data_IF_006169721646
#
_entry.id   IF_006169721646
#
_cell.length_a   1.000
_cell.length_b   1.000
_cell.length_c   1.000
_cell.angle_alpha   90.00
_cell.angle_beta   90.00
_cell.angle_gamma   90.00
#
_symmetry.space_group_name_H-M   'P 1'
#
loop_
_entity.id
_entity.type
_entity.pdbx_description
1 polymer ?
#
# COMPACT_ATOMS: atom_id res chain seq x y z
N UNK A 1 21.47 -16.24 18.37
CA UNK A 1 22.35 -17.14 17.17
C UNK A 1 20.83 -17.78 16.70
N UNK A 2 19.92 -17.38 15.76
CA UNK A 2 18.59 -18.02 15.53
C UNK A 2 19.07 -18.43 14.25
N UNK A 3 19.31 -20.08 13.94
CA UNK A 3 20.19 -20.70 12.20
C UNK A 3 18.80 -21.21 12.35
N UNK A 4 18.43 -20.63 10.62
CA UNK A 4 17.85 -21.46 9.62
C UNK A 4 18.10 -22.67 9.47
N UNK A 5 16.94 -23.80 9.66
CA UNK A 5 17.35 -25.09 9.73
C UNK A 5 16.57 -25.47 8.72
N UNK A 6 15.25 -24.80 8.54
CA UNK A 6 14.35 -25.13 7.50
C UNK A 6 13.90 -24.49 6.83
N UNK A 7 13.36 -24.36 5.36
CA UNK A 7 12.80 -23.68 4.55
C UNK A 7 11.46 -24.59 3.59
N UNK A 8 10.40 -23.99 3.57
CA UNK A 8 9.53 -24.50 3.09
C UNK A 8 8.61 -23.12 2.23
N UNK A 9 8.03 -23.91 1.15
CA UNK A 9 7.13 -23.49 0.33
C UNK A 9 6.07 -23.81 -0.26
N UNK A 10 4.81 -22.79 -0.76
CA UNK A 10 3.30 -23.58 -1.06
C UNK A 10 2.61 -22.27 -1.69
N UNK A 11 2.13 -23.07 -2.63
CA UNK A 11 1.14 -22.46 -3.38
C UNK A 11 -0.20 -21.95 -2.77
N UNK A 12 -0.32 -21.30 -2.51
CA UNK A 12 -1.60 -20.45 -2.10
C UNK A 12 -2.66 -19.80 -2.36
N UNK A 13 -3.81 -19.54 -2.30
CA UNK A 13 -4.55 -18.65 -2.72
C UNK A 13 -4.72 -17.03 -2.40
N UNK A 14 -4.49 -16.02 -2.66
CA UNK A 14 -5.19 -14.59 -2.68
C UNK A 14 -6.49 -14.42 -2.92
N UNK A 15 -6.32 -13.38 -2.28
CA UNK A 15 -8.55 -12.72 -2.10
C UNK A 15 -9.11 -13.41 -3.79
N UNK A 16 -8.39 -12.89 -4.66
CA UNK A 16 -9.04 -12.85 -5.98
C UNK A 16 -9.17 -14.63 -6.33
N UNK A 17 -8.23 -15.22 -5.53
CA UNK A 17 -7.92 -16.62 -6.24
C UNK A 17 -7.05 -17.10 -7.09
N UNK A 18 -6.92 -16.42 -7.20
CA UNK A 18 -5.07 -16.44 -7.52
C UNK A 18 -4.09 -17.16 -6.83
N UNK A 19 -3.39 -18.29 -7.45
CA UNK A 19 -2.25 -18.23 -6.66
C UNK A 19 -1.24 -17.34 -6.39
N UNK A 20 -0.78 -17.47 -5.05
CA UNK A 20 0.84 -16.92 -4.60
C UNK A 20 1.25 -18.02 -4.00
N UNK A 21 2.63 -17.39 -3.15
CA UNK A 21 3.50 -17.61 -2.68
C UNK A 21 3.73 -18.14 -1.43
N UNK A 22 3.34 -18.31 -0.18
CA UNK A 22 3.68 -18.75 1.20
C UNK A 22 4.87 -19.51 1.46
N UNK A 23 5.93 -18.73 1.99
CA UNK A 23 6.93 -19.46 2.67
C UNK A 23 7.18 -19.69 4.11
N UNK A 24 7.71 -20.69 4.36
CA UNK A 24 7.37 -20.84 6.15
C UNK A 24 9.21 -21.44 6.32
N UNK A 25 9.54 -20.88 7.36
CA UNK A 25 10.97 -20.68 8.39
C UNK A 25 10.58 -21.46 9.65
N UNK A 26 11.67 -22.75 9.37
CA UNK A 26 11.76 -23.32 10.91
C UNK A 26 13.61 -22.79 11.49
N UNK A 27 13.38 -22.57 12.54
CA UNK A 27 14.68 -21.86 13.62
C UNK A 27 15.23 -23.59 14.11
N UNK A 28 16.33 -23.58 14.63
CA UNK A 28 17.40 -24.32 15.54
C UNK A 28 16.73 -24.57 16.78
N UNK A 29 15.90 -23.54 17.51
CA UNK A 29 15.31 -23.26 18.68
C UNK A 29 13.63 -23.73 18.48
N UNK A 30 13.28 -24.22 17.30
CA UNK A 30 12.10 -24.75 17.14
C UNK A 30 10.82 -23.56 16.96
N UNK A 31 11.33 -22.64 16.64
CA UNK A 31 10.47 -21.43 15.99
C UNK A 31 9.81 -21.79 14.42
N UNK A 32 8.90 -21.91 13.98
CA UNK A 32 8.08 -21.93 12.80
C UNK A 32 6.93 -20.82 12.74
N UNK A 33 8.00 -19.88 11.33
CA UNK A 33 7.03 -18.75 10.81
C UNK A 33 6.46 -18.84 9.52
N UNK A 34 5.52 -18.25 8.91
CA UNK A 34 5.23 -17.71 7.67
C UNK A 34 5.04 -16.64 7.31
N UNK A 35 5.03 -16.36 6.55
CA UNK A 35 4.69 -14.98 5.29
C UNK A 35 4.20 -15.26 4.04
N UNK A 36 3.03 -14.58 3.95
CA UNK A 36 2.64 -14.65 2.53
C UNK A 36 2.58 -13.52 1.48
N UNK A 37 2.47 -13.99 0.12
CA UNK A 37 3.07 -12.41 -0.73
C UNK A 37 1.71 -12.36 -1.51
N UNK A 38 1.93 -10.65 -1.02
CA UNK A 38 0.93 -9.79 -2.31
C UNK A 38 0.99 -9.82 -3.63
N UNK A 39 0.05 -10.00 -4.35
CA UNK A 39 0.28 -9.78 -5.63
C UNK A 39 -1.27 -8.32 -5.84
N UNK A 40 -0.33 -7.44 -7.25
CA UNK A 40 -0.90 -6.55 -7.81
C UNK A 40 -1.84 -7.28 -9.32
N UNK A 41 -3.00 -6.07 -9.66
CA UNK A 41 -3.68 -6.00 -10.33
C UNK A 41 -2.94 -4.91 -11.80
N UNK A 42 -3.07 -4.17 -11.14
CA UNK A 42 -2.49 -3.05 -12.45
C UNK A 42 -0.66 -3.45 -11.28
N UNK A 43 0.05 -3.24 -12.02
CA UNK A 43 1.35 -3.16 -12.22
C UNK A 43 2.07 -2.55 -12.59
N UNK A 44 2.94 -1.16 -12.49
CA UNK A 44 4.00 -0.60 -12.81
C UNK A 44 5.16 -0.84 -14.06
N UNK A 45 5.23 -0.53 -14.89
CA UNK A 45 6.12 -0.85 -15.40
C UNK A 45 7.79 -1.84 -14.97
N UNK A 46 8.16 -0.44 -14.43
CA UNK A 46 9.48 -0.76 -13.02
C UNK A 46 9.38 -1.58 -12.30
N UNK A 47 8.46 -2.21 -11.53
CA UNK A 47 8.07 -3.04 -10.42
C UNK A 47 8.68 -4.38 -10.88
N UNK A 48 9.62 -4.82 -9.64
CA UNK A 48 10.35 -5.94 -9.73
C UNK A 48 9.25 -7.30 -10.05
N UNK A 49 9.78 -8.05 -10.79
CA UNK A 49 9.14 -8.72 -11.39
C UNK A 49 8.41 -10.49 -10.68
N UNK A 50 7.05 -10.75 -10.98
CA UNK A 50 6.09 -11.70 -10.03
C UNK A 50 6.41 -12.40 -10.98
N UNK A 51 7.14 -13.98 -10.55
CA UNK A 51 7.38 -15.05 -11.51
C UNK A 51 5.86 -16.19 -11.43
N UNK A 52 5.63 -16.25 -12.71
CA UNK A 52 4.26 -16.83 -12.97
C UNK A 52 4.43 -18.17 -14.02
N UNK A 53 3.91 -18.57 -14.18
CA UNK A 53 4.06 -20.50 -14.51
C UNK A 53 4.04 -19.95 -16.39
N UNK A 54 2.98 -19.49 -16.55
CA UNK A 54 2.56 -19.31 -17.82
C UNK A 54 1.41 -20.69 -18.20
N UNK A 55 1.15 -20.75 -19.51
CA UNK A 55 0.44 -22.08 -19.71
C UNK A 55 -1.15 -22.13 -19.30
N UNK A 56 -1.52 -23.25 -19.05
CA UNK A 56 -3.26 -23.38 -18.82
C UNK A 56 -3.66 -23.29 -17.27
N UNK A 57 -2.66 -24.00 -16.86
CA UNK A 57 -3.29 -24.38 -15.72
C UNK A 57 -3.55 -22.55 -14.83
N UNK A 58 -4.24 -22.54 -14.01
CA UNK A 58 -4.72 -21.57 -13.50
C UNK A 58 -5.00 -20.28 -14.59
N UNK A 59 -4.74 -20.41 -15.24
CA UNK A 59 -5.35 -19.18 -16.83
C UNK A 59 -3.58 -18.45 -16.76
N UNK A 60 -2.61 -19.25 -16.58
CA UNK A 60 -1.01 -18.69 -16.80
C UNK A 60 -0.64 -18.46 -15.73
N UNK A 61 -1.76 -18.15 -13.95
CA UNK A 61 -1.12 -17.03 -12.61
C UNK A 61 -0.54 -18.67 -12.07
N UNK A 62 -0.37 -19.61 -11.98
CA UNK A 62 0.30 -20.52 -11.18
C UNK A 62 1.46 -20.07 -11.11
N UNK A 63 2.10 -20.29 -9.56
CA UNK A 63 3.55 -19.47 -9.28
C UNK A 63 4.67 -21.41 -8.69
N UNK A 64 4.09 -22.17 -9.35
CA UNK A 64 5.18 -23.48 -9.27
C UNK A 64 6.28 -23.44 -9.48
N UNK A 65 6.84 -22.31 -10.64
CA UNK A 65 8.24 -21.84 -10.81
C UNK A 65 8.93 -21.28 -9.24
N UNK A 66 8.03 -20.14 -9.07
CA UNK A 66 8.55 -19.43 -7.80
C UNK A 66 8.41 -20.39 -6.57
N UNK A 67 7.55 -21.43 -6.15
CA UNK A 67 8.27 -22.04 -5.17
C UNK A 67 8.88 -23.26 -5.28
N UNK A 68 9.18 -23.75 -6.53
CA UNK A 68 10.20 -24.63 -6.69
C UNK A 68 11.97 -24.00 -6.63
N UNK A 69 12.18 -22.65 -6.83
CA UNK A 69 13.11 -21.95 -6.80
C UNK A 69 13.22 -21.72 -5.04
N UNK A 70 12.70 -21.28 -4.48
CA UNK A 70 12.82 -21.16 -2.78
C UNK A 70 13.15 -22.28 -2.76
N UNK A 71 12.53 -23.82 -3.20
CA UNK A 71 13.06 -25.05 -2.49
C UNK A 71 14.19 -25.45 -2.75
N UNK A 72 14.33 -25.47 -4.13
CA UNK A 72 15.91 -26.03 -4.98
C UNK A 72 16.88 -24.95 -4.51
N UNK A 73 16.46 -23.58 -4.97
CA UNK A 73 17.63 -22.91 -5.35
C UNK A 73 17.76 -21.97 -3.64
N UNK A 74 16.76 -21.05 -3.28
CA UNK A 74 16.65 -20.21 -1.98
C UNK A 74 17.53 -21.02 -0.85
N UNK A 75 16.40 -22.46 -0.40
CA UNK A 75 16.81 -23.13 0.79
C UNK A 75 18.06 -23.63 1.00
N UNK A 76 18.69 -24.13 -0.07
CA UNK A 76 20.02 -24.50 0.10
C UNK A 76 20.99 -23.22 0.39
N UNK A 77 20.81 -22.09 -0.27
CA UNK A 77 21.63 -20.73 0.35
C UNK A 77 21.52 -20.24 1.22
N UNK A 78 20.16 -20.59 2.08
CA UNK A 78 19.78 -19.61 3.43
C UNK A 78 19.63 -20.64 4.73
N UNK A 79 19.89 -21.75 4.32
CA UNK A 79 19.80 -22.82 5.66
C UNK A 79 21.09 -22.81 6.63
N UNK A 80 21.36 -22.26 7.41
CA UNK A 80 22.91 -22.70 8.12
C UNK A 80 22.63 -20.74 8.51
N UNK A 81 22.05 -19.96 7.81
CA UNK A 81 22.56 -18.39 8.08
C UNK A 81 21.65 -17.98 9.43
N UNK A 82 21.67 -17.05 10.10
CA UNK A 82 21.68 -16.72 10.97
C UNK A 82 20.20 -15.60 10.98
N UNK A 83 18.76 -15.95 11.11
CA UNK A 83 17.94 -15.05 10.90
C UNK A 83 17.74 -13.40 11.43
N UNK A 84 18.78 -13.52 12.53
CA UNK A 84 18.39 -12.01 13.08
C UNK A 84 19.12 -11.34 12.04
N UNK A 85 20.71 -11.95 11.41
CA UNK A 85 21.02 -10.93 9.83
C UNK A 85 20.68 -10.77 8.69
N UNK A 86 19.26 -9.82 9.01
CA UNK A 86 18.22 -10.03 7.62
C UNK A 86 18.79 -9.24 6.62
N UNK A 87 19.34 -8.07 6.82
CA UNK A 87 20.69 -7.82 5.48
C UNK A 87 21.87 -8.82 4.71
N UNK A 88 22.36 -9.82 5.33
CA UNK A 88 23.17 -10.81 5.06
C UNK A 88 22.05 -11.87 4.17
N UNK A 89 20.82 -12.23 4.66
CA UNK A 89 19.74 -13.05 4.12
C UNK A 89 19.26 -12.34 2.99
N UNK A 90 18.80 -11.20 2.71
CA UNK A 90 18.86 -10.29 1.43
C UNK A 90 19.31 -10.22 0.32
N UNK A 91 20.45 -9.92 0.79
CA UNK A 91 21.71 -9.71 -0.11
C UNK A 91 21.73 -11.23 -0.87
N UNK A 92 22.04 -12.58 0.44
CA UNK A 92 22.16 -13.86 -0.23
C UNK A 92 20.84 -14.23 -1.34
N UNK A 93 19.78 -13.85 -1.11
CA UNK A 93 18.74 -13.78 -2.21
C UNK A 93 18.65 -12.92 -3.42
N UNK A 94 19.71 -11.52 -3.65
CA UNK A 94 19.39 -10.88 -4.66
C UNK A 94 21.08 -11.26 -5.35
N UNK A 95 21.66 -11.80 -4.86
CA UNK A 95 23.04 -12.56 -5.40
C UNK A 95 22.63 -13.93 -6.44
N UNK A 96 21.82 -14.40 -6.01
CA UNK A 96 21.37 -15.95 -6.06
C UNK A 96 20.75 -15.40 -7.42
N UNK A 97 19.53 -14.57 -7.43
CA UNK A 97 18.54 -14.10 -8.33
C UNK A 97 19.66 -13.70 -9.60
N UNK A 98 20.46 -12.92 -9.17
CA UNK A 98 21.45 -12.12 -10.21
C UNK A 98 20.81 -11.14 -11.26
N UNK A 99 19.30 -10.80 -11.20
CA UNK A 99 18.97 -9.82 -12.18
C UNK A 99 18.54 -8.52 -11.71
N UNK A 100 18.72 -7.52 -12.26
CA UNK A 100 17.99 -6.44 -11.89
C UNK A 100 16.70 -6.55 -11.34
N UNK A 101 15.56 -6.88 -11.94
CA UNK A 101 14.50 -6.90 -11.68
C UNK A 101 13.88 -8.24 -11.23
N UNK A 102 14.98 -9.24 -10.64
CA UNK A 102 14.53 -10.55 -10.26
C UNK A 102 13.51 -11.45 -10.52
N UNK A 103 14.01 -11.14 -11.79
CA UNK A 103 13.28 -12.37 -12.97
C UNK A 103 13.17 -13.43 -13.11
N UNK A 104 14.59 -13.97 -12.77
CA UNK A 104 15.24 -15.59 -12.67
C UNK A 104 14.40 -16.26 -11.33
N UNK A 105 14.16 -15.35 -10.39
CA UNK A 105 13.78 -16.30 -9.50
C UNK A 105 12.25 -15.95 -9.04
N UNK A 106 11.78 -14.78 -9.13
CA UNK A 106 10.95 -13.75 -8.61
C UNK A 106 10.68 -12.83 -7.59
N UNK A 107 10.52 -11.96 -7.87
CA UNK A 107 10.17 -10.81 -6.34
C UNK A 107 9.53 -11.58 -5.21
N UNK A 108 8.18 -12.53 -5.73
CA UNK A 108 7.22 -13.32 -4.82
C UNK A 108 8.27 -14.52 -4.09
N UNK A 109 9.24 -15.21 -4.76
CA UNK A 109 10.25 -16.34 -4.78
C UNK A 109 10.78 -15.74 -3.36
N UNK A 110 11.52 -14.39 -3.19
CA UNK A 110 12.45 -13.75 -2.57
C UNK A 110 11.32 -13.20 -1.25
N UNK A 111 10.50 -12.39 -1.65
CA UNK A 111 10.03 -11.26 -0.55
C UNK A 111 8.77 -12.79 0.13
N UNK A 112 8.95 -13.52 -0.05
CA UNK A 112 8.21 -14.81 0.89
C UNK A 112 9.29 -15.21 1.67
N UNK A 113 10.43 -15.49 1.20
CA UNK A 113 11.67 -16.06 2.41
C UNK A 113 12.12 -14.82 2.98
N UNK A 114 12.52 -13.73 2.84
CA UNK A 114 12.47 -12.45 3.24
C UNK A 114 11.65 -11.90 4.11
N UNK A 115 10.48 -12.07 4.41
CA UNK A 115 9.59 -11.58 5.15
C UNK A 115 9.34 -12.76 5.90
N UNK A 116 9.52 -14.37 5.63
CA UNK A 116 8.89 -15.21 6.91
C UNK A 116 10.13 -15.36 7.39
N UNK A 117 11.80 -14.79 7.08
CA UNK A 117 13.17 -14.69 8.06
C UNK A 117 12.92 -13.65 9.09
N UNK A 118 12.56 -12.94 8.69
CA UNK A 118 12.40 -11.71 9.65
C UNK A 118 10.67 -12.03 10.73
N UNK A 119 9.93 -12.59 10.50
CA UNK A 119 9.08 -13.07 11.05
C UNK A 119 9.71 -14.08 12.59
N UNK A 120 10.76 -15.08 11.91
CA UNK A 120 11.20 -16.11 12.25
C UNK A 120 12.55 -15.33 13.91
N UNK A 121 13.16 -14.33 12.99
CA UNK A 121 13.88 -13.83 13.80
C UNK A 121 12.82 -13.14 15.34
N UNK A 122 11.70 -12.06 15.05
CA UNK A 122 11.30 -11.59 15.84
C UNK A 122 10.71 -12.69 16.60
N UNK A 123 10.19 -13.86 16.38
CA UNK A 123 9.68 -14.53 17.24
C UNK A 123 10.47 -15.46 18.06
N UNK A 124 11.78 -15.56 17.62
CA UNK A 124 12.92 -16.08 18.46
C UNK A 124 13.94 -15.31 19.46
N UNK A 125 13.20 -13.72 19.00
CA UNK A 125 13.74 -12.95 20.38
C UNK A 125 12.62 -12.45 21.38
N UNK A 126 11.66 -13.25 21.15
CA UNK A 126 10.81 -12.84 22.40
C UNK A 126 10.03 -11.38 21.92
N UNK A 127 9.76 -10.73 20.51
CA UNK A 127 9.28 -9.50 20.53
C UNK A 127 8.34 -9.80 18.96
N UNK A 128 7.63 -9.11 19.29
CA UNK A 128 6.51 -8.47 18.10
C UNK A 128 7.26 -8.24 17.29
N UNK A 129 6.61 -8.84 15.90
CA UNK A 129 7.60 -8.18 14.50
C UNK A 129 7.39 -6.41 14.66
N UNK A 130 6.45 -5.49 14.91
CA UNK A 130 6.89 -3.83 14.97
C UNK A 130 8.02 -3.44 16.08
N UNK A 131 8.17 -4.53 16.84
CA UNK A 131 9.04 -4.19 17.65
C UNK A 131 10.50 -4.93 17.54
N UNK A 132 10.78 -5.94 16.92
CA UNK A 132 11.72 -6.13 16.30
C UNK A 132 12.00 -5.26 15.25
N UNK A 133 11.26 -5.13 14.59
CA UNK A 133 11.91 -4.16 13.44
C UNK A 133 12.02 -2.82 13.30
N UNK A 134 11.21 -1.79 14.14
CA UNK A 134 11.55 -0.93 14.72
C UNK A 134 11.82 -0.39 16.08
N UNK A 135 12.07 -1.17 16.40
CA UNK A 135 12.69 -0.88 17.89
C UNK A 135 12.25 0.10 19.16
N UNK A 136 12.48 0.15 20.15
CA UNK A 136 11.79 0.98 20.99
C UNK A 136 10.76 2.40 20.75
N UNK A 137 11.33 2.98 19.57
CA UNK A 137 10.49 3.94 18.96
C UNK A 137 8.74 3.50 18.07
N UNK A 138 9.10 2.69 17.99
CA UNK A 138 8.13 1.45 17.26
C UNK A 138 6.80 2.36 18.39
N UNK A 139 5.85 3.13 18.02
CA UNK A 139 4.77 3.54 19.21
C UNK A 139 3.78 4.08 18.41
N UNK A 140 4.21 4.51 16.87
CA UNK A 140 2.84 5.15 16.06
C UNK A 140 2.39 4.70 15.21
N UNK A 141 1.07 4.74 15.89
CA UNK A 141 0.00 4.12 15.10
C UNK A 141 -0.48 4.73 13.34
N UNK A 142 -0.42 4.34 12.91
CA UNK A 142 -1.38 4.77 11.38
C UNK A 142 -2.25 5.65 10.81
N UNK A 143 -2.33 6.19 10.53
CA UNK A 143 -3.76 6.79 9.71
C UNK A 143 -4.26 6.15 8.66
N UNK A 144 -5.06 5.38 9.17
CA UNK A 144 -5.62 4.24 7.41
C UNK A 144 -6.48 5.33 6.61
N UNK A 145 -6.15 5.17 5.55
CA UNK A 145 -6.52 5.97 4.39
C UNK A 145 -7.34 4.37 3.87
N UNK A 146 -9.00 4.26 3.95
CA UNK A 146 -9.75 3.80 3.76
C UNK A 146 -10.45 4.01 2.45
N UNK A 147 -10.20 2.96 1.59
CA UNK A 147 -10.93 2.72 -0.16
C UNK A 147 -12.30 2.37 0.23
N UNK A 148 -13.26 3.54 0.25
CA UNK A 148 -14.83 2.75 0.47
C UNK A 148 -15.54 3.01 -0.74
N UNK A 149 -14.78 3.94 -2.12
CA UNK A 149 -15.57 3.82 -3.28
C UNK A 149 -14.11 3.64 -4.29
N UNK A 150 -14.63 3.00 -5.18
CA UNK A 150 -13.80 2.28 -6.45
C UNK A 150 -14.71 3.12 -7.76
N UNK A 151 -13.52 3.56 -8.26
CA UNK A 151 -13.72 3.88 -9.94
C UNK A 151 -12.50 3.28 -10.92
N UNK A 152 -12.29 3.53 -11.89
CA UNK A 152 -11.14 3.22 -12.63
C UNK A 152 -10.77 2.13 -13.00
N UNK A 153 -10.02 1.25 -13.08
CA UNK A 153 -9.45 -0.31 -13.30
C UNK A 153 -9.92 -1.21 -12.16
N UNK A 154 -10.42 -0.37 -10.98
CA UNK A 154 -10.81 -1.57 -9.91
C UNK A 154 -12.51 -1.21 -9.91
N UNK A 155 -12.88 -0.82 -10.89
CA UNK A 155 -14.72 -0.72 -10.60
C UNK A 155 -15.10 -0.67 -12.37
N UNK A 156 -16.09 -1.55 -13.11
CA UNK A 156 -16.74 -1.34 -14.30
C UNK A 156 -17.90 -0.20 -14.03
N UNK A 157 -17.27 1.46 -14.05
CA UNK A 157 -17.76 2.40 -13.73
C UNK A 157 -16.98 3.49 -14.83
N UNK A 158 -17.98 4.73 -14.94
CA UNK A 158 -17.91 5.48 -15.24
C UNK A 158 -17.10 7.03 -15.22
N UNK A 159 -16.34 6.56 -14.11
CA UNK A 159 -15.63 7.18 -12.91
C UNK A 159 -13.94 6.85 -12.57
N UNK A 160 -13.44 7.60 -13.77
CA UNK A 160 -11.43 7.58 -13.91
C UNK A 160 -10.72 7.67 -12.87
N UNK A 161 -10.87 8.32 -11.78
CA UNK A 161 -10.16 7.92 -10.27
C UNK A 161 -10.76 6.42 -9.68
N UNK A 162 -9.91 6.00 -9.55
CA UNK A 162 -9.48 4.85 -8.88
C UNK A 162 -9.84 4.40 -7.63
N UNK A 163 -9.76 5.07 -6.71
CA UNK A 163 -10.30 5.35 -5.37
C UNK A 163 -10.00 6.15 -4.49
N UNK A 164 -11.18 6.32 -3.89
CA UNK A 164 -11.46 7.61 -3.20
C UNK A 164 -11.56 6.76 -1.59
N UNK A 165 -10.63 7.23 -0.87
CA UNK A 165 -10.56 7.42 0.57
C UNK A 165 -11.12 7.89 1.39
N UNK A 166 -11.03 7.58 3.04
CA UNK A 166 -11.75 8.66 3.85
C UNK A 166 -10.39 8.08 5.06
N UNK A 167 -9.99 9.36 5.22
CA UNK A 167 -9.01 9.23 6.51
C UNK A 167 -8.97 10.34 7.50
N UNK A 168 -10.08 9.52 8.77
CA UNK A 168 -10.20 9.68 10.09
C UNK A 168 -8.63 10.31 11.16
N UNK A 169 -8.24 11.45 10.47
CA UNK A 169 -7.29 12.29 10.85
C UNK A 169 -7.78 12.97 12.53
N UNK A 170 -8.61 13.64 13.09
CA UNK A 170 -9.25 14.07 13.93
C UNK A 170 -9.75 13.04 15.07
N UNK A 171 -9.21 12.02 14.69
CA UNK A 171 -9.31 10.59 16.08
C UNK A 171 -8.36 10.82 17.00
N UNK A 172 -8.49 10.68 18.08
CA UNK A 172 -7.45 10.24 19.15
C UNK A 172 -6.96 9.17 19.67
N UNK A 173 -7.40 8.11 19.15
CA UNK A 173 -6.85 6.76 18.93
C UNK A 173 -6.77 5.95 17.60
N UNK A 174 -5.91 4.80 17.20
CA UNK A 174 -6.28 4.18 16.28
C UNK A 174 -7.59 3.28 16.01
N UNK A 175 -7.99 2.97 17.57
CA UNK A 175 -9.45 2.53 17.40
C UNK A 175 -10.42 3.33 17.17
N UNK A 176 -10.43 4.51 17.42
CA UNK A 176 -11.48 5.41 17.81
C UNK A 176 -11.65 5.81 15.51
N UNK A 177 -10.69 5.72 15.33
CA UNK A 177 -10.37 6.15 13.77
C UNK A 177 -10.92 4.82 13.00
N UNK A 178 -10.88 3.66 13.71
CA UNK A 178 -11.25 2.41 12.65
C UNK A 178 -12.62 2.47 13.11
N UNK A 179 -13.30 2.74 13.99
CA UNK A 179 -14.71 2.34 14.58
C UNK A 179 -14.95 4.28 13.38
N UNK A 180 -14.92 5.05 12.84
CA UNK A 180 -15.46 6.19 12.58
C UNK A 180 -15.38 5.35 10.83
N UNK A 181 -14.30 5.42 10.84
CA UNK A 181 -14.28 4.43 8.68
C UNK A 181 -15.39 3.69 8.58
N UNK A 182 -15.09 2.80 9.79
CA UNK A 182 -16.72 1.86 9.26
C UNK A 182 -18.30 2.25 9.42
N UNK A 183 -17.94 3.22 9.99
CA UNK A 183 -19.78 4.29 10.53
C UNK A 183 -19.86 4.77 9.56
N UNK A 184 -18.54 5.82 8.40
CA UNK A 184 -18.44 5.88 7.49
C UNK A 184 -19.09 5.37 6.27
N UNK A 185 -18.31 4.00 6.11
CA UNK A 185 -18.49 2.96 5.14
C UNK A 185 -20.13 2.77 5.41
N UNK A 186 -20.63 2.39 6.43
CA UNK A 186 -21.90 1.93 6.40
C UNK A 186 -23.10 2.98 5.84
N UNK A 187 -22.84 3.82 6.37
CA UNK A 187 -23.43 5.62 6.09
C UNK A 187 -23.38 5.46 4.63
N UNK A 188 -22.10 5.52 3.91
CA UNK A 188 -22.16 5.31 2.14
C UNK A 188 -23.14 4.56 2.17
N UNK A 189 -23.02 3.11 2.48
CA UNK A 189 -23.73 2.32 2.14
C UNK A 189 -25.41 2.48 2.23
N UNK A 190 -26.00 3.37 2.88
CA UNK A 190 -27.15 3.64 3.08
C UNK A 190 -27.49 5.01 2.00
N UNK A 191 -26.68 5.59 1.88
CA UNK A 191 -26.73 6.73 0.84
C UNK A 191 -26.81 6.34 -0.24
N UNK A 192 -26.39 5.01 -0.75
CA UNK A 192 -25.84 4.65 -1.95
C UNK A 192 -27.37 3.81 -2.61
N UNK A 193 -27.90 3.03 -1.26
CA UNK A 193 -28.93 2.36 -1.59
C UNK A 193 -30.52 3.67 -1.43
N UNK A 194 -30.23 4.89 -0.54
CA UNK A 194 -30.98 5.34 -0.93
C UNK A 194 -31.33 6.57 -2.68
N UNK A 195 -30.18 6.58 -3.39
CA UNK A 195 -30.05 7.15 -4.28
C UNK A 195 -30.26 6.30 -5.51
N UNK A 196 -30.66 4.34 -5.44
CA UNK A 196 -30.58 3.32 -6.24
C UNK A 196 -29.40 3.21 -6.91
N UNK A 197 -28.07 3.23 -6.13
CA UNK A 197 -26.98 3.12 -6.76
C UNK A 197 -26.22 1.82 -6.24
N UNK A 198 -25.63 1.14 -7.21
CA UNK A 198 -25.00 -0.13 -6.29
C UNK A 198 -24.16 -0.23 -5.53
N UNK A 199 -24.15 -1.26 -4.71
CA UNK A 199 -23.48 -1.60 -3.46
C UNK A 199 -22.53 -2.92 -3.57
N UNK A 200 -22.21 -3.31 -4.80
CA UNK A 200 -21.77 -4.21 -4.84
C UNK A 200 -20.06 -4.05 -4.30
N UNK A 201 -18.90 -4.85 -4.35
CA UNK A 201 -17.79 -4.50 -3.30
C UNK A 201 -16.97 -4.33 -4.58
N UNK A 202 -15.75 -4.15 -4.92
CA UNK A 202 -14.95 -4.28 -5.41
C UNK A 202 -13.76 -5.00 -4.72
N UNK A 203 -12.13 -5.25 -5.20
CA UNK A 203 -11.37 -6.44 -5.22
C UNK A 203 -10.97 -5.73 -3.51
N UNK A 204 -10.95 -4.62 -3.64
CA UNK A 204 -10.29 -3.80 -1.96
C UNK A 204 -12.16 -3.31 -1.26
N UNK A 205 -13.19 -4.28 -0.98
CA UNK A 205 -13.53 -4.13 -0.45
C UNK A 205 -14.94 -2.82 -0.15
N UNK A 206 -14.46 -1.44 -1.14
CA UNK A 206 -15.19 -0.64 -1.03
C UNK A 206 -15.91 -0.75 -2.38
N UNK A 207 -17.77 0.54 -2.29
CA UNK A 207 -18.45 0.08 -3.25
C UNK A 207 -17.79 0.45 -4.46
N UNK A 208 -19.02 -0.18 -5.44
CA UNK A 208 -18.66 0.10 -7.14
C UNK A 208 -19.68 0.93 -7.42
N UNK A 209 -20.52 1.61 -7.01
CA UNK A 209 -21.37 2.55 -8.00
C UNK A 209 -21.16 3.14 -9.14
N UNK A 210 -22.11 3.24 -10.02
CA UNK A 210 -21.90 4.21 -11.40
C UNK A 210 -22.20 5.91 -11.23
N UNK A 211 -21.10 6.59 -10.93
CA UNK A 211 -21.74 7.56 -11.29
C UNK A 211 -20.77 8.89 -12.17
N UNK A 212 -21.17 9.89 -11.92
CA UNK A 212 -20.68 10.66 -13.39
C UNK A 212 -19.69 11.49 -13.24
N UNK A 213 -18.82 11.10 -12.54
CA UNK A 213 -17.49 11.67 -11.80
C UNK A 213 -16.96 12.39 -10.28
N UNK A 214 -15.69 12.38 -10.93
CA UNK A 214 -14.69 12.72 -9.34
C UNK A 214 -15.63 13.27 -8.26
N UNK A 215 -16.23 14.62 -8.37
CA UNK A 215 -17.11 15.67 -7.61
C UNK A 215 -18.30 15.08 -7.30
N UNK A 216 -18.95 13.99 -7.86
CA UNK A 216 -19.98 13.21 -7.90
C UNK A 216 -19.79 12.42 -7.02
N UNK A 217 -18.65 11.46 -6.73
CA UNK A 217 -18.57 10.54 -6.31
C UNK A 217 -17.96 10.88 -3.95
N UNK A 218 -16.68 12.35 -4.58
CA UNK A 218 -16.68 12.86 -3.47
C UNK A 218 -17.57 13.61 -2.66
N UNK A 219 -18.98 14.11 -3.45
CA UNK A 219 -20.40 14.43 -2.52
C UNK A 219 -21.11 13.56 -1.78
N UNK A 220 -20.90 12.06 -2.30
CA UNK A 220 -21.77 10.82 -1.95
C UNK A 220 -20.82 10.59 -0.45
N UNK A 221 -19.59 10.65 -0.55
CA UNK A 221 -18.88 10.46 0.42
C UNK A 221 -18.97 11.66 1.28
N UNK A 222 -19.12 12.96 1.08
CA UNK A 222 -19.11 13.73 2.39
C UNK A 222 -20.16 13.97 2.52
N UNK A 223 -22.36 13.33 2.06
CA UNK A 223 -22.83 13.20 2.53
C UNK A 223 -22.62 11.86 3.66
N UNK A 224 -22.39 10.84 3.66
CA UNK A 224 -22.11 9.80 4.31
C UNK A 224 -21.48 10.04 5.82
N UNK A 225 -20.45 11.12 5.73
CA UNK A 225 -19.99 11.65 6.69
C UNK A 225 -20.68 12.35 7.48
N UNK A 226 -21.55 13.09 6.76
CA UNK A 226 -22.69 14.08 7.68
C UNK A 226 -23.36 13.26 8.49
N UNK A 227 -23.77 12.41 7.79
CA UNK A 227 -24.54 11.48 8.29
C UNK A 227 -23.89 11.15 9.67
N UNK A 228 -22.66 10.57 10.17
CA UNK A 228 -22.23 10.42 10.80
C UNK A 228 -22.39 11.30 12.02
N UNK A 229 -22.35 12.34 11.92
CA UNK A 229 -22.27 13.70 12.61
C UNK A 229 -20.62 14.24 12.83
N UNK A 230 -20.05 13.27 12.18
CA UNK A 230 -18.50 13.75 12.04
C UNK A 230 -18.37 14.72 11.03
N UNK A 231 -17.10 15.68 11.29
CA UNK A 231 -17.21 17.34 10.48
C UNK A 231 -16.13 16.44 9.43
N UNK A 232 -16.35 16.87 7.96
CA UNK A 232 -15.71 16.71 7.45
C UNK A 232 -14.56 17.82 7.12
N UNK A 233 -13.36 17.42 7.06
CA UNK A 233 -11.82 18.20 6.62
C UNK A 233 -11.87 18.24 8.13
N UNK A 234 -12.10 18.19 9.18
CA UNK A 234 -11.57 18.36 11.15
C UNK A 234 -11.42 16.99 11.46
N UNK A 235 -12.72 15.98 11.47
CA UNK A 235 -12.64 15.44 11.92
C UNK A 235 -12.17 13.75 10.80
N UNK A 236 -12.86 13.77 9.45
CA UNK A 236 -12.65 13.02 8.49
C UNK A 236 -12.13 13.34 7.29
N UNK A 237 -10.97 13.57 6.80
CA UNK A 237 -10.34 14.17 5.76
C UNK A 237 -10.42 13.06 4.46
N UNK A 238 -10.22 13.53 3.36
CA UNK A 238 -10.73 12.52 1.67
C UNK A 238 -8.85 12.60 1.64
N UNK A 239 -9.13 11.21 0.26
CA UNK A 239 -8.08 10.54 -0.50
C UNK A 239 -7.79 10.65 -1.11
N UNK A 240 -7.37 10.48 -2.54
CA UNK A 240 -7.50 9.75 -3.86
C UNK A 240 -6.79 9.33 -4.51
N UNK A 241 -6.12 8.47 -4.97
CA UNK A 241 -5.44 7.27 -5.89
C UNK A 241 -6.54 7.23 -7.04
N UNK A 242 -5.68 8.16 -8.16
CA UNK A 242 -5.76 8.58 -9.28
C UNK A 242 -5.17 7.04 -10.68
N UNK A 243 -4.49 7.05 -10.40
CA UNK A 243 -3.81 5.35 -11.28
C UNK A 243 -3.48 6.43 -12.79
N UNK A 244 -3.25 7.73 -13.05
CA UNK A 244 -3.83 8.37 -14.59
C UNK A 244 -2.75 7.75 -15.48
N UNK A 245 -1.65 6.83 -14.95
CA UNK A 245 -1.20 6.07 -16.32
C UNK A 245 -1.81 5.28 -17.01
N UNK A 246 -3.14 4.58 -16.05
CA UNK A 246 -4.14 3.93 -17.07
C UNK A 246 -4.75 4.81 -18.02
N UNK A 247 -5.17 6.31 -18.31
CA UNK A 247 -5.31 6.86 -19.41
C UNK A 247 -4.90 7.97 -19.53
N UNK A 248 -3.34 7.70 -19.88
CA UNK A 248 -2.23 8.27 -20.22
C UNK A 248 -2.10 7.60 -21.59
N UNK A 249 -1.65 8.49 -22.88
CA UNK A 249 -1.53 8.47 -23.63
C UNK A 249 -0.16 9.31 -24.15
N UNK A 250 1.48 8.46 -24.38
CA UNK A 250 2.25 9.62 -24.48
C UNK A 250 1.85 10.22 -25.82
N UNK A 251 2.60 11.45 -25.80
CA UNK A 251 1.89 12.31 -26.81
C UNK A 251 0.83 12.92 -27.09
N UNK A 252 -0.09 12.43 -26.43
CA UNK A 252 -1.88 12.99 -26.42
C UNK A 252 -2.09 13.31 -25.34
N UNK A 253 -1.46 12.94 -24.40
CA UNK A 253 -2.05 13.11 -23.06
C UNK A 253 -2.80 12.37 -22.51
N UNK A 254 -3.60 13.11 -21.21
CA UNK A 254 -4.48 12.97 -20.36
C UNK A 254 -5.71 12.00 -20.60
N UNK A 255 -6.91 10.95 -20.84
CA UNK A 255 -8.31 11.38 -21.38
C UNK A 255 -8.88 10.57 -20.14
N UNK A 256 -9.59 11.95 -19.34
CA UNK A 256 -9.42 12.14 -18.17
C UNK A 256 -11.05 12.97 -18.15
N UNK A 257 -12.20 12.32 -17.84
CA UNK A 257 -13.49 12.46 -17.54
C UNK A 257 -14.15 13.18 -19.05
N UNK A 258 -13.98 12.19 -20.08
CA UNK A 258 -14.56 12.66 -21.34
C UNK A 258 -13.43 13.85 -22.16
N UNK A 259 -12.55 14.43 -21.79
CA UNK A 259 -11.67 15.18 -22.49
C UNK A 259 -10.09 14.36 -22.35
N UNK A 260 -9.09 15.17 -23.64
CA UNK A 260 -7.79 15.19 -23.42
C UNK A 260 -7.33 16.26 -22.77
N UNK A 261 -6.52 16.32 -21.79
CA UNK A 261 -5.84 17.10 -20.98
C UNK A 261 -4.61 17.07 -20.90
N UNK A 262 -3.88 18.19 -20.93
CA UNK A 262 -2.44 18.21 -20.63
C UNK A 262 -2.25 17.85 -19.15
N UNK A 263 -0.85 18.05 -18.61
CA UNK A 263 -0.82 17.79 -17.28
C UNK A 263 -0.88 18.94 -16.75
N UNK A 264 -0.93 20.30 -17.32
CA UNK A 264 -1.34 21.67 -16.93
C UNK A 264 -2.64 21.59 -16.44
N UNK A 265 -3.56 21.20 -17.04
CA UNK A 265 -5.24 20.89 -17.14
C UNK A 265 -5.23 20.04 -16.29
N UNK A 266 -4.72 18.73 -15.67
CA UNK A 266 -5.02 18.25 -14.68
C UNK A 266 -4.29 18.57 -13.46
N UNK A 267 -3.28 19.59 -13.37
CA UNK A 267 -3.03 20.17 -12.02
C UNK A 267 -3.96 21.40 -11.98
N UNK A 268 -4.02 22.41 -12.72
CA UNK A 268 -5.48 22.87 -12.71
C UNK A 268 -6.68 22.45 -12.11
N UNK A 269 -7.17 20.88 -12.39
CA UNK A 269 -8.11 20.31 -11.76
C UNK A 269 -7.91 19.77 -10.89
N UNK A 270 -7.03 19.12 -10.21
CA UNK A 270 -6.03 19.33 -8.65
C UNK A 270 -6.47 20.10 -8.09
N UNK A 271 -5.92 21.28 -7.88
CA UNK A 271 -6.09 22.56 -7.64
C UNK A 271 -7.57 23.01 -7.13
N UNK A 272 -8.67 22.70 -8.67
CA UNK A 272 -10.14 22.94 -8.38
C UNK A 272 -10.51 22.54 -7.13
N UNK A 273 -10.05 20.55 -7.03
CA UNK A 273 -10.65 19.68 -5.68
C UNK A 273 -9.98 19.96 -4.59
N UNK A 274 -8.93 20.38 -4.45
CA UNK A 274 -8.34 21.27 -2.90
C UNK A 274 -8.79 22.11 -2.43
N UNK A 275 -9.51 23.06 -3.42
CA UNK A 275 -9.86 24.01 -2.99
C UNK A 275 -11.35 23.81 -2.36
N UNK A 276 -12.11 22.75 -3.02
CA UNK A 276 -13.81 22.42 -3.09
C UNK A 276 -13.36 21.17 -1.95
N UNK A 277 -12.65 20.63 -1.59
CA UNK A 277 -12.91 19.10 -1.08
C UNK A 277 -11.52 19.16 0.47
N UNK A 278 -11.46 18.36 1.21
CA UNK A 278 -10.96 18.47 2.28
C UNK A 278 -9.59 17.34 2.05
N UNK A 279 -8.92 17.10 0.78
CA UNK A 279 -7.98 16.09 -0.02
C UNK A 279 -6.94 16.45 1.27
N UNK A 280 -6.39 15.52 1.81
CA UNK A 280 -4.87 15.15 2.51
C UNK A 280 -3.99 14.84 1.35
N UNK A 281 -4.18 13.83 0.51
CA UNK A 281 -3.56 13.26 -0.28
C UNK A 281 -4.20 12.93 -1.46
N UNK A 282 -2.93 13.01 -2.83
CA UNK A 282 -3.28 12.77 -4.02
C UNK A 282 -2.60 11.74 -4.68
N UNK A 283 -3.04 10.28 -4.97
CA UNK A 283 -1.75 9.82 -5.02
C UNK A 283 -1.48 9.19 -6.89
N UNK A 284 -0.34 8.99 -7.32
CA UNK A 284 -0.23 8.86 -9.12
C UNK A 284 -1.23 9.84 -9.89
N UNK A 285 -1.40 11.29 -9.39
CA UNK A 285 -1.86 12.30 -10.19
C UNK A 285 -1.47 12.14 -11.53
N UNK A 286 -0.60 11.35 -11.90
CA UNK A 286 -0.26 11.96 -13.39
C UNK A 286 0.82 10.11 -13.67
N UNK A 287 0.92 10.18 -14.94
CA UNK A 287 1.34 8.84 -15.81
C UNK A 287 3.17 9.02 -15.01
N UNK A 288 3.30 7.94 -14.18
CA UNK A 288 4.74 7.37 -14.25
C UNK A 288 5.87 7.55 -15.47
N UNK A 289 5.65 7.85 -16.55
CA UNK A 289 6.61 8.55 -17.20
C UNK A 289 6.37 9.95 -17.67
N UNK A 290 5.56 10.83 -16.67
CA UNK A 290 5.69 11.90 -16.89
C UNK A 290 6.10 13.12 -15.93
N UNK A 291 7.61 12.94 -16.24
CA UNK A 291 8.52 13.38 -14.73
C UNK A 291 8.40 14.89 -14.95
N UNK A 292 8.31 15.44 -15.94
CA UNK A 292 8.06 16.68 -16.57
C UNK A 292 6.78 17.33 -15.73
N UNK A 293 6.00 16.61 -16.34
CA UNK A 293 4.54 17.14 -15.58
C UNK A 293 4.47 16.94 -13.94
N UNK A 294 5.00 15.74 -13.60
CA UNK A 294 5.24 15.67 -11.85
C UNK A 294 5.63 16.79 -10.97
N UNK A 295 6.94 17.30 -12.03
CA UNK A 295 7.51 18.68 -11.37
C UNK A 295 6.91 19.61 -11.28
N UNK A 296 5.99 19.60 -12.30
CA UNK A 296 5.31 21.07 -12.67
C UNK A 296 3.94 20.86 -11.78
N UNK A 297 3.60 19.68 -11.37
CA UNK A 297 2.55 19.62 -10.75
C UNK A 297 2.60 19.93 -9.00
N UNK A 298 3.95 19.62 -8.65
CA UNK A 298 4.56 19.49 -7.46
C UNK A 298 4.95 21.14 -6.99
N UNK A 299 5.66 21.67 -7.93
CA UNK A 299 5.48 23.47 -8.05
C UNK A 299 4.44 24.08 -7.85
N UNK A 300 3.59 23.55 -8.31
CA UNK A 300 1.71 24.24 -8.25
C UNK A 300 0.74 23.89 -6.80
N UNK A 301 0.84 22.78 -6.42
CA UNK A 301 0.22 22.23 -5.66
C UNK A 301 0.96 21.41 -4.10
N UNK A 302 2.57 20.98 -4.73
CA UNK A 302 3.13 20.09 -3.26
C UNK A 302 3.22 21.38 -2.10
N UNK A 303 3.15 22.31 -1.77
CA UNK A 303 2.83 22.98 -0.79
C UNK A 303 1.59 22.53 0.25
N UNK A 304 0.39 22.32 -0.44
CA UNK A 304 -0.92 22.62 -0.12
C UNK A 304 -1.64 20.54 0.42
N UNK A 305 -0.58 19.70 -0.78
CA UNK A 305 -1.16 18.67 -0.40
C UNK A 305 -0.32 17.35 -0.29
N UNK A 306 -0.22 16.23 0.09
CA UNK A 306 0.79 15.25 -0.19
C UNK A 306 0.07 14.94 -1.72
N UNK A 307 1.22 14.89 -2.83
CA UNK A 307 1.68 13.97 -3.88
C UNK A 307 2.61 12.75 -3.45
N UNK A 308 1.71 11.68 -3.62
CA UNK A 308 1.78 10.17 -3.65
C UNK A 308 2.80 9.61 -4.87
N UNK A 309 3.69 9.32 -4.83
CA UNK A 309 4.21 8.23 -6.38
C UNK A 309 3.98 6.46 -5.61
N UNK A 310 3.49 6.32 -6.71
CA UNK A 310 3.06 4.64 -6.09
C UNK A 310 3.71 4.02 -7.52
N UNK A 311 3.06 3.92 -8.89
CA UNK A 311 3.79 3.54 -9.61
C UNK A 311 4.97 4.31 -10.38
N UNK A 312 5.36 5.53 -10.02
CA UNK A 312 5.90 6.73 -10.08
C UNK A 312 7.37 6.26 -9.54
N UNK A 313 7.25 5.75 -8.88
CA UNK A 313 8.61 5.07 -7.74
C UNK A 313 8.96 3.72 -7.14
N UNK A 314 8.00 3.03 -7.15
CA UNK A 314 7.71 1.57 -7.28
C UNK A 314 8.65 0.94 -6.46
N UNK A 315 8.19 1.53 -5.10
CA UNK A 315 9.45 1.48 -3.71
C UNK A 315 11.00 1.29 -3.93
N UNK A 316 11.37 1.63 -5.34
CA UNK A 316 12.85 1.51 -6.03
C UNK A 316 13.74 2.79 -5.63
N UNK A 317 14.74 2.70 -4.68
CA UNK A 317 15.30 3.14 -4.20
C UNK A 317 15.80 4.57 -5.20
N UNK A 318 16.28 3.80 -6.06
CA UNK A 318 17.14 4.47 -7.46
C UNK A 318 16.23 5.65 -8.20
N UNK A 319 14.78 5.18 -8.20
CA UNK A 319 13.65 5.97 -9.00
C UNK A 319 13.36 7.35 -7.97
N UNK A 320 12.93 6.66 -6.51
CA UNK A 320 12.94 7.85 -5.68
C UNK A 320 13.85 8.55 -5.69
N UNK A 321 15.34 8.24 -5.84
CA UNK A 321 16.59 9.41 -5.60
C UNK A 321 16.19 10.13 -7.11
N UNK A 322 15.88 9.66 -8.08
CA UNK A 322 15.57 10.33 -9.21
C UNK A 322 14.56 11.47 -8.81
N UNK A 323 13.03 11.00 -8.07
CA UNK A 323 12.38 11.99 -8.11
C UNK A 323 12.63 13.11 -7.10
N UNK A 324 13.02 12.51 -5.95
CA UNK A 324 13.77 13.56 -5.11
C UNK A 324 14.95 14.98 -5.82
N UNK A 325 16.14 14.49 -6.65
CA UNK A 325 16.68 14.98 -7.68
C UNK A 325 15.92 15.95 -8.45
N UNK A 326 14.66 15.50 -9.03
CA UNK A 326 13.90 16.37 -9.99
C UNK A 326 12.87 17.26 -9.21
N UNK A 327 12.64 16.98 -7.40
CA UNK A 327 11.25 17.27 -6.82
C UNK A 327 10.29 17.24 -7.56
N UNK A 328 9.87 15.92 -8.04
CA UNK A 328 8.95 15.09 -8.14
C UNK A 328 8.14 14.47 -7.09
N UNK A 329 6.61 14.82 -6.54
CA UNK A 329 6.32 14.29 -5.60
C UNK A 329 6.75 14.62 -4.39
N UNK A 330 6.33 14.47 -3.02
CA UNK A 330 6.31 14.26 -1.81
C UNK A 330 6.24 13.30 -0.69
N UNK A 331 5.88 12.52 -1.43
CA UNK A 331 5.18 10.98 -0.55
C UNK A 331 5.51 9.71 -0.98
N UNK A 332 6.25 8.42 -0.84
CA UNK A 332 6.34 7.51 -1.07
C UNK A 332 4.94 6.20 -0.83
N UNK A 333 4.57 5.99 -1.88
CA UNK A 333 3.65 4.82 -1.52
C UNK A 333 4.56 3.15 -0.93
N UNK A 334 4.82 2.74 -0.27
CA UNK A 334 5.55 1.53 -0.26
C UNK A 334 4.84 0.24 0.12
N UNK A 335 5.07 -0.33 -1.11
CA UNK A 335 4.56 -2.19 -1.37
C UNK A 335 5.59 -2.81 -1.53
N UNK A 336 6.04 -3.94 -0.45
CA UNK A 336 7.18 -4.71 -0.65
C UNK A 336 7.29 -5.26 -1.58
N UNK A 337 6.52 -5.90 -2.21
CA UNK A 337 6.27 -6.95 -3.60
C UNK A 337 7.05 -5.70 -4.50
N UNK A 338 6.91 -4.73 -4.71
CA UNK A 338 7.09 -4.18 -6.01
C UNK A 338 8.85 -3.92 -5.94
N UNK A 339 9.58 -4.14 -5.11
CA UNK A 339 11.11 -3.93 -4.91
C UNK A 339 11.41 -6.00 -4.10
N UNK A 340 10.52 -6.71 -3.42
CA UNK A 340 11.28 -7.85 -3.57
C UNK A 340 11.95 -8.54 -2.44
N UNK A 341 12.70 -7.34 -1.56
CA UNK A 341 13.39 -7.82 -0.59
C UNK A 341 12.28 -6.82 0.87
N UNK A 342 12.99 -7.51 2.30
CA UNK A 342 12.52 -6.61 3.44
C UNK A 342 13.52 -5.17 3.52
N UNK A 343 14.71 -5.37 2.93
CA UNK A 343 15.82 -4.46 3.18
C UNK A 343 15.95 -3.43 1.94
N UNK A 344 15.40 -4.09 0.79
CA UNK A 344 15.00 -2.97 0.00
C UNK A 344 14.16 -2.18 0.26
N UNK A 345 12.97 -2.37 0.82
CA UNK A 345 11.94 -1.77 1.52
C UNK A 345 12.38 -0.62 2.72
N UNK A 346 12.94 -1.30 3.45
CA UNK A 346 13.60 -0.04 4.47
C UNK A 346 14.63 0.50 3.64
N UNK A 347 15.58 0.76 2.73
CA UNK A 347 16.30 1.26 2.50
C UNK A 347 15.29 2.29 1.43
N UNK A 348 14.43 2.16 1.07
CA UNK A 348 13.43 3.00 0.54
C UNK A 348 12.97 4.06 1.18
N UNK A 349 12.18 3.42 2.14
CA UNK A 349 11.82 4.51 3.75
C UNK A 349 12.55 5.05 4.11
N UNK A 350 13.75 4.84 4.32
CA UNK A 350 14.61 5.51 5.25
C UNK A 350 15.23 6.87 4.02
N UNK A 351 15.55 6.46 2.64
CA UNK A 351 15.58 7.39 1.47
C UNK A 351 14.86 8.34 1.62
N UNK A 352 13.64 8.27 1.92
CA UNK A 352 12.07 8.69 1.56
C UNK A 352 12.22 9.84 2.95
N UNK A 353 12.31 9.17 3.94
CA UNK A 353 12.24 9.94 5.37
C UNK A 353 13.15 11.00 5.37
N UNK A 354 14.46 10.66 5.03
CA UNK A 354 16.10 11.87 5.20
C UNK A 354 15.63 12.74 4.25
N UNK A 355 15.15 12.58 3.21
CA UNK A 355 14.29 14.23 2.67
C UNK A 355 13.13 14.54 2.36
N UNK A 356 12.59 14.31 3.57
CA UNK A 356 11.21 14.96 3.74
C UNK A 356 10.25 14.54 2.79
N UNK A 357 9.95 13.55 2.40
CA UNK A 357 8.87 12.54 2.38
C UNK A 357 8.36 12.12 3.13
N UNK A 358 7.38 11.95 2.88
CA UNK A 358 6.36 11.04 4.28
C UNK A 358 6.11 9.62 3.18
N UNK A 359 5.71 8.93 3.72
CA UNK A 359 5.54 6.79 3.21
C UNK A 359 4.06 6.96 3.91
N UNK A 360 3.73 6.22 2.94
CA UNK A 360 2.09 5.65 3.26
C UNK A 360 2.54 4.01 3.09
N UNK A 361 2.39 3.03 4.10
CA UNK A 361 2.22 1.44 3.86
C UNK A 361 1.37 1.12 3.11
N UNK A 362 1.22 0.36 2.10
CA UNK A 362 0.53 -0.19 1.18
C UNK A 362 0.24 -1.79 0.85
N UNK A 363 -1.10 -2.41 1.07
CA UNK A 363 -1.40 -3.43 0.48
C UNK A 363 -1.55 -3.10 -0.74
N UNK A 364 -1.87 -4.59 -1.49
CA UNK A 364 -2.14 -4.57 -3.06
C UNK A 364 -3.41 -5.36 -3.32
N UNK A 365 -4.09 -5.17 -4.13
CA UNK A 365 -5.66 -5.92 -5.01
C UNK A 365 -5.72 -6.65 -4.87
N UNK A 366 -4.84 -8.09 -4.77
CA UNK A 366 -4.30 -9.09 -4.02
C UNK A 366 -3.77 -9.97 -2.91
N UNK A 367 -4.63 -9.97 -1.83
CA UNK A 367 -4.06 -10.08 -0.61
C UNK A 367 -4.45 -11.59 -0.24
N UNK A 368 -3.68 -11.49 0.88
CA UNK A 368 -4.28 -12.65 1.79
C UNK A 368 -4.17 -12.13 3.50
N UNK A 369 -4.53 -13.23 4.14
CA UNK A 369 -4.18 -13.22 5.49
C UNK A 369 -3.38 -12.53 6.33
N UNK A 370 -1.99 -12.50 5.98
CA UNK A 370 -0.67 -11.83 6.27
C UNK A 370 -0.71 -10.66 6.52
N UNK A 371 -0.37 -10.35 7.60
CA UNK A 371 -0.43 -8.69 8.48
C UNK A 371 0.96 -7.88 8.49
N UNK A 372 2.00 -8.85 7.85
CA UNK A 372 3.47 -8.32 7.76
C UNK A 372 3.40 -6.53 7.78
N UNK A 373 2.64 -5.79 6.61
CA UNK A 373 2.40 -4.46 6.78
C UNK A 373 1.83 -3.32 7.70
N UNK A 374 0.98 -4.29 8.48
CA UNK A 374 0.43 -3.22 9.63
C UNK A 374 1.71 -3.49 10.93
N UNK A 375 2.44 -4.12 11.12
CA UNK A 375 3.49 -4.37 11.65
C UNK A 375 4.65 -3.44 11.45
N UNK A 376 4.70 -3.57 10.13
CA UNK A 376 5.52 -2.61 8.82
C UNK A 376 5.61 -0.78 9.27
N UNK A 377 4.17 -1.00 9.08
CA UNK A 377 3.56 0.62 9.07
C UNK A 377 4.44 1.15 10.59
N UNK A 378 3.76 0.75 11.36
CA UNK A 378 4.04 1.10 12.48
C UNK A 378 5.86 1.04 13.38
N UNK A 379 6.47 0.13 12.71
CA UNK A 379 8.21 -0.45 12.73
C UNK A 379 8.61 1.12 12.46
N UNK A 380 8.39 1.38 10.91
CA UNK A 380 9.22 2.56 9.98
C UNK A 380 8.45 3.47 10.86
N UNK A 381 7.37 4.05 11.60
CA UNK A 381 6.61 5.05 11.64
C UNK A 381 5.84 5.73 10.62
N UNK A 382 5.85 5.06 9.14
CA UNK A 382 4.89 5.85 8.14
C UNK A 382 4.02 6.83 8.59
N UNK A 383 3.20 6.49 9.22
CA UNK A 383 2.49 7.54 10.12
C UNK A 383 1.02 7.17 9.10
N UNK A 384 0.72 6.46 8.14
CA UNK A 384 -0.04 6.30 7.28
C UNK A 384 0.34 4.80 6.49
N UNK A 385 -1.58 4.37 6.53
CA UNK A 385 -1.81 2.86 6.26
C UNK A 385 -2.56 2.81 5.03
N UNK A 386 -2.39 2.16 3.56
CA UNK A 386 -3.58 2.23 2.96
C UNK A 386 -3.80 0.63 2.59
N UNK A 387 -4.89 0.08 3.13
CA UNK A 387 -5.52 -1.41 3.16
C UNK A 387 -6.52 -1.72 2.42
N UNK A 388 -7.26 -0.52 2.01
CA UNK A 388 -8.63 -1.19 1.28
C UNK A 388 -9.81 -0.19 2.34
N UNK A 389 -10.95 -0.95 2.03
CA UNK A 389 -12.41 -0.39 3.10
C UNK A 389 -12.05 -1.18 4.13
N UNK A 390 -12.79 -1.24 5.20
CA UNK A 390 -13.13 -1.85 6.72
C UNK A 390 -14.23 -2.86 6.44
N UNK A 391 -13.87 -3.35 5.19
CA UNK A 391 -14.36 -4.95 4.73
C UNK A 391 -13.72 -6.31 3.77
N UNK A 392 -13.92 -6.74 4.09
CA UNK A 392 -13.28 -8.35 3.59
C UNK A 392 -12.51 -8.31 4.23
N UNK A 393 -12.13 -9.77 4.74
CA UNK A 393 -11.13 -10.15 5.73
C UNK A 393 -9.84 -10.15 5.45
N UNK A 394 -8.91 -9.81 4.18
CA UNK A 394 -7.92 -9.63 3.80
C UNK A 394 -7.63 -8.36 4.19
N UNK A 395 -8.42 -7.48 4.43
CA UNK A 395 -8.22 -6.28 4.10
C UNK A 395 -8.32 -5.98 6.13
N UNK A 396 -9.53 -6.51 6.90
CA UNK A 396 -9.60 -6.45 8.28
C UNK A 396 -8.98 -6.96 9.15
N UNK A 397 -7.85 -7.99 8.23
CA UNK A 397 -6.69 -8.48 9.35
C UNK A 397 -5.86 -7.04 9.85
N UNK A 398 -5.45 -6.73 8.75
CA UNK A 398 -4.40 -5.33 8.81
C UNK A 398 -4.88 -4.58 10.11
N UNK A 399 -5.98 -4.30 9.77
CA UNK A 399 -6.50 -3.07 10.92
C UNK A 399 -6.78 -3.64 12.04
N UNK A 400 -7.30 -4.85 12.20
CA UNK A 400 -7.42 -5.80 13.38
C UNK A 400 -6.05 -6.08 13.92
N UNK A 401 -4.93 -5.98 13.52
CA UNK A 401 -3.41 -6.46 13.73
C UNK A 401 -3.08 -4.98 14.55
N UNK A 402 -3.23 -4.02 13.62
CA UNK A 402 -3.16 -2.36 14.42
C UNK A 402 -3.55 -2.20 15.68
N UNK A 403 -4.84 -3.32 15.86
CA UNK A 403 -5.38 -2.76 17.35
C UNK A 403 -4.98 -3.67 18.44
N UNK A 404 -3.97 -4.91 17.87
CA UNK A 404 -3.52 -5.30 19.08
C UNK A 404 -2.27 -4.70 18.92
N UNK A 405 -1.52 -3.63 18.01
CA UNK A 405 -0.48 -3.15 18.48
C UNK A 405 -0.28 -2.09 18.93
N UNK A 406 -2.11 -0.90 19.52
CA UNK A 406 -2.08 -0.05 20.40
C UNK A 406 -2.79 -0.61 21.29
N UNK A 407 -2.91 -1.94 21.43
CA UNK A 407 -3.03 -2.79 22.92
C UNK A 407 -1.49 -2.88 23.64
N UNK A 408 -0.70 -3.76 22.79
CA UNK A 408 0.38 -3.67 23.19
C UNK A 408 1.59 -2.81 23.36
N UNK A 409 0.91 -1.83 23.28
CA UNK A 409 1.58 -0.31 22.97
C UNK A 409 1.11 0.54 24.46
N UNK A 410 -0.18 0.45 25.08
CA UNK A 410 -0.92 0.45 25.77
C UNK A 410 -0.67 2.32 25.63
N UNK A 411 0.07 3.14 27.27
CA UNK A 411 -0.36 4.33 27.11
C UNK A 411 0.72 5.14 26.45
N UNK A 412 1.23 4.08 26.14
CA UNK A 412 2.83 4.64 25.01
C UNK A 412 2.38 4.99 23.73
N UNK A 413 0.95 4.08 23.44
CA UNK A 413 0.80 4.28 21.88
C UNK A 413 0.27 5.77 21.46
N UNK A 414 0.85 6.23 20.07
CA UNK A 414 0.09 7.70 19.57
C UNK A 414 -0.12 7.36 18.23
N UNK A 415 -1.40 8.28 18.03
CA UNK A 415 -2.15 7.90 16.95
C UNK A 415 -1.53 9.05 16.07
N UNK A 416 -1.16 8.99 14.75
CA UNK A 416 -0.63 9.85 14.08
C UNK A 416 -1.64 11.08 13.44
N UNK A 417 -2.72 10.87 13.39
CA UNK A 417 -3.55 11.88 13.36
C UNK A 417 -3.17 12.79 12.16
N UNK A 418 -3.79 14.03 12.77
CA UNK A 418 -3.57 15.55 11.47
C UNK A 418 -1.97 15.63 11.41
N UNK A 419 -1.19 14.78 11.88
CA UNK A 419 0.66 15.12 12.07
C UNK A 419 0.98 14.63 10.71
N UNK A 420 0.18 13.58 10.34
CA UNK A 420 0.42 12.84 9.50
C UNK A 420 0.67 13.31 7.84
N UNK A 421 -0.11 14.34 8.18
CA UNK A 421 -0.35 15.50 6.71
C UNK A 421 0.13 16.68 7.18
N UNK A 422 1.15 17.55 7.18
CA UNK A 422 1.53 18.48 7.65
C UNK A 422 1.59 19.57 6.32
N UNK A 423 0.96 18.95 5.19
CA UNK A 423 1.07 20.28 4.19
C UNK A 423 -0.27 20.42 4.25
N UNK A 424 -1.25 19.55 4.82
CA UNK A 424 -2.90 19.30 4.78
C UNK A 424 -3.00 21.00 5.82
N UNK A 425 -4.23 22.01 4.61
CA UNK A 425 -4.73 23.21 5.50
C UNK A 425 -6.14 23.54 4.96
N UNK A 426 -7.12 23.08 5.51
CA UNK A 426 -8.30 23.32 5.01
C UNK A 426 -9.34 24.06 5.87
N UNK A 427 -9.62 25.19 5.44
CA UNK A 427 -10.50 26.14 5.80
C UNK A 427 -11.75 26.34 5.02
N UNK A 428 -12.91 24.96 5.88
CA UNK A 428 -13.87 25.15 5.19
C UNK A 428 -15.15 25.68 5.84
#
# INVERSE_FOLDING_TARGET
VAIIEQVGAREILDSRGNPTVEVEIALDDGTLTRAAVPSGASTGEHEAVELRDGGERYGGKGVRKAVEGVLDEIAPAVIGLDAVEQRTVDQVLLDLDGTQDKSRLGANALLGVSLAVARAAAESSGLELFRYLGGPNAHVLPVPMMNILNGGAHADTGVDVQEFMVAPIGAATFKESLRWGAEVYHALKAVLKAKSLATGLGDEGGFAPDVASTKAALDLISEAIAKTGLKLGSDVALALDVAATEFYTSGSGYKFEGAVRSAEEMAQFYGELINAYPLVSIEDPLSEDDWDGWVTLTDQIGDKIQLVGDDLFVTNPERLEEGIAKGAANALLVKVNQIGTLTETLDAVELAHRNGYKTMMSHRSGETEDTTIADLAVAVGSGQIKTGAPARSERVAKYNQLLRIEDALGDSARYAGDVAFPRFAFEG
#
